data_IF_519973045161
#
_entry.id   IF_519973045161
#
_cell.length_a   1.000
_cell.length_b   1.000
_cell.length_c   1.000
_cell.angle_alpha   90.00
_cell.angle_beta   90.00
_cell.angle_gamma   90.00
#
_symmetry.space_group_name_H-M   'P 1'
#
loop_
_entity.id
_entity.type
_entity.pdbx_description
1 polymer ?
#
# COMPACT_ATOMS: atom_id res chain seq x y z
N UNK A 1 -34.78 15.18 25.40
CA UNK A 1 -35.18 13.87 23.86
C UNK A 1 -35.32 14.46 22.93
N UNK A 2 -34.72 14.75 21.91
CA UNK A 2 -34.97 14.14 20.54
C UNK A 2 -33.72 14.61 19.67
N UNK A 3 -33.32 13.31 19.23
CA UNK A 3 -32.38 13.15 18.21
C UNK A 3 -32.38 13.37 17.09
N UNK A 4 -31.89 14.16 16.34
CA UNK A 4 -31.71 14.58 15.03
C UNK A 4 -30.71 13.55 14.20
N UNK A 5 -30.78 12.49 13.86
CA UNK A 5 -30.10 11.94 13.51
C UNK A 5 -29.92 12.63 11.83
N UNK A 6 -28.70 12.38 11.49
CA UNK A 6 -27.97 12.90 10.21
C UNK A 6 -28.22 11.67 9.04
N UNK A 7 -29.64 12.12 8.58
CA UNK A 7 -29.93 11.31 7.02
C UNK A 7 -29.34 11.35 6.28
N UNK A 8 -28.77 9.75 5.39
CA UNK A 8 -27.66 9.94 4.61
C UNK A 8 -28.33 10.24 3.38
N UNK A 9 -26.99 11.42 3.07
CA UNK A 9 -27.21 11.53 1.58
C UNK A 9 -28.02 11.00 0.21
N UNK A 10 -28.94 10.56 0.18
CA UNK A 10 -29.44 9.69 -1.18
C UNK A 10 -29.17 11.22 -2.42
N UNK A 11 -28.44 10.87 -3.19
CA UNK A 11 -28.40 11.74 -4.64
C UNK A 11 -29.17 11.25 -5.00
N UNK A 12 -29.96 12.15 -5.26
CA UNK A 12 -31.20 12.02 -6.33
C UNK A 12 -30.64 12.50 -7.71
N UNK A 13 -31.33 11.65 -9.08
CA UNK A 13 -30.92 11.57 -10.37
C UNK A 13 -30.18 13.54 -10.90
N UNK A 14 -31.48 14.03 -10.29
CA UNK A 14 -31.08 15.25 -10.80
C UNK A 14 -30.03 15.61 -9.71
N UNK A 15 -29.40 15.40 -8.82
CA UNK A 15 -28.06 15.75 -7.99
C UNK A 15 -26.95 15.26 -8.80
N UNK A 16 -26.76 14.29 -9.26
CA UNK A 16 -25.50 13.18 -9.97
C UNK A 16 -25.91 13.98 -11.32
N UNK A 17 -26.80 14.50 -12.53
CA UNK A 17 -26.84 15.44 -13.52
C UNK A 17 -26.31 16.77 -13.53
N UNK A 18 -26.23 17.24 -12.28
CA UNK A 18 -25.38 18.82 -11.82
C UNK A 18 -24.46 18.88 -11.75
N UNK A 19 -23.82 17.79 -10.79
CA UNK A 19 -22.35 17.25 -10.37
C UNK A 19 -22.07 17.25 -11.73
N UNK A 20 -22.41 16.69 -12.43
CA UNK A 20 -21.82 15.93 -13.65
C UNK A 20 -21.58 17.33 -14.73
N UNK A 21 -22.72 18.02 -14.69
CA UNK A 21 -22.51 19.53 -15.61
C UNK A 21 -21.84 20.35 -14.87
N UNK A 22 -21.14 20.18 -13.55
CA UNK A 22 -20.50 21.58 -12.82
C UNK A 22 -19.59 20.79 -13.16
N UNK A 23 -18.77 19.60 -12.92
CA UNK A 23 -17.68 19.09 -13.62
C UNK A 23 -17.01 19.35 -15.20
N UNK A 24 -17.80 18.84 -15.77
CA UNK A 24 -17.77 19.32 -17.18
C UNK A 24 -17.51 20.86 -17.93
N UNK A 25 -18.36 21.63 -17.00
CA UNK A 25 -17.45 23.09 -17.01
C UNK A 25 -16.23 23.61 -16.59
N UNK A 26 -15.66 22.97 -15.38
CA UNK A 26 -15.04 22.88 -14.42
C UNK A 26 -13.47 22.53 -15.60
N UNK A 27 -14.18 21.52 -16.30
CA UNK A 27 -12.93 21.10 -17.05
C UNK A 27 -12.81 21.64 -18.15
N UNK A 28 -14.01 22.13 -19.27
CA UNK A 28 -13.85 22.67 -20.19
C UNK A 28 -13.57 24.80 -19.99
N UNK A 29 -13.49 24.63 -18.76
CA UNK A 29 -12.31 25.82 -18.14
C UNK A 29 -11.13 25.63 -17.81
N UNK A 30 -10.48 24.95 -18.14
CA UNK A 30 -9.40 23.90 -17.33
C UNK A 30 -9.31 24.18 -16.48
N UNK A 31 -10.13 24.60 -15.35
CA UNK A 31 -9.73 24.63 -13.61
C UNK A 31 -9.93 22.95 -12.96
N UNK A 32 -10.26 22.15 -13.93
CA UNK A 32 -10.17 20.51 -13.51
C UNK A 32 -9.93 20.01 -14.20
N UNK A 33 -8.27 18.86 -14.17
CA UNK A 33 -7.82 17.79 -15.24
C UNK A 33 -8.65 16.83 -15.01
N UNK A 34 -9.31 15.57 -15.46
CA UNK A 34 -9.57 14.88 -15.59
C UNK A 34 -8.26 13.36 -14.66
N UNK A 35 -7.10 14.01 -14.41
CA UNK A 35 -5.86 13.09 -14.27
C UNK A 35 -6.09 13.47 -12.84
N UNK A 36 -6.96 14.40 -11.87
CA UNK A 36 -6.83 14.74 -10.44
C UNK A 36 -7.79 14.13 -9.81
N UNK A 37 -8.60 12.53 -10.42
CA UNK A 37 -9.54 11.75 -9.99
C UNK A 37 -8.54 10.53 -9.62
N UNK A 38 -7.52 10.92 -10.13
CA UNK A 38 -6.71 9.10 -9.88
C UNK A 38 -5.61 9.53 -9.34
N UNK A 39 -5.31 9.92 -8.17
CA UNK A 39 -4.35 9.48 -7.17
C UNK A 39 -4.04 8.29 -6.56
N UNK A 40 -4.18 7.76 -7.79
CA UNK A 40 -3.04 6.86 -7.70
C UNK A 40 -1.50 7.02 -7.08
N UNK A 41 -0.71 6.53 -6.78
CA UNK A 41 0.70 6.61 -6.05
C UNK A 41 1.88 6.05 -7.70
N UNK A 42 1.11 6.84 -8.44
CA UNK A 42 1.89 5.75 -9.92
C UNK A 42 3.55 5.61 -9.77
N UNK A 43 4.07 6.68 -9.16
CA UNK A 43 5.66 6.69 -8.78
C UNK A 43 5.88 5.83 -8.06
N UNK A 44 5.22 5.61 -7.05
CA UNK A 44 5.52 4.28 -6.21
C UNK A 44 5.23 2.76 -6.57
N UNK A 45 4.31 2.88 -7.73
CA UNK A 45 4.49 1.83 -8.19
C UNK A 45 5.05 1.29 -9.46
N UNK A 46 5.67 2.34 -9.94
CA UNK A 46 6.74 2.40 -10.99
C UNK A 46 7.90 1.80 -10.72
N UNK A 47 8.07 2.35 -9.31
CA UNK A 47 9.46 2.47 -8.73
C UNK A 47 10.34 1.04 -8.85
N UNK A 48 11.15 0.68 -9.61
CA UNK A 48 11.89 -0.66 -9.83
C UNK A 48 13.07 -0.95 -8.68
N UNK A 49 12.99 -0.21 -7.74
CA UNK A 49 14.21 -0.47 -6.38
C UNK A 49 13.39 0.13 -5.11
N UNK A 50 14.26 -1.04 -4.08
CA UNK A 50 12.82 -0.86 -2.44
C UNK A 50 13.49 1.08 -1.66
N UNK A 51 14.74 1.24 -2.51
CA UNK A 51 14.73 2.63 -1.74
C UNK A 51 13.81 3.71 -2.25
N UNK A 52 13.52 3.89 -3.91
CA UNK A 52 12.71 4.42 -5.08
C UNK A 52 11.16 4.67 -4.45
N UNK A 53 10.57 3.39 -3.70
CA UNK A 53 9.82 2.80 -3.42
C UNK A 53 9.44 3.58 -2.19
N UNK A 54 10.45 3.79 -1.13
CA UNK A 54 10.22 3.97 0.03
C UNK A 54 10.41 5.56 -0.03
N UNK A 55 11.40 6.02 -0.51
CA UNK A 55 11.36 7.48 -1.15
C UNK A 55 9.69 7.97 -1.55
N UNK A 56 9.58 7.75 -2.28
CA UNK A 56 8.03 8.11 -2.80
C UNK A 56 7.10 7.70 -1.78
N UNK A 57 6.66 6.77 -0.68
CA UNK A 57 5.91 6.80 0.51
C UNK A 57 6.30 7.93 1.36
N UNK A 58 7.13 8.21 1.74
CA UNK A 58 7.16 9.70 2.38
C UNK A 58 8.62 9.84 3.24
N UNK A 59 9.71 9.07 2.17
CA UNK A 59 11.28 9.72 2.72
C UNK A 59 11.31 8.96 3.75
N UNK A 60 12.93 9.60 4.29
CA UNK A 60 13.51 9.55 5.58
C UNK A 60 14.36 8.70 6.22
N UNK A 61 15.03 8.41 6.85
CA UNK A 61 16.30 7.93 7.21
C UNK A 61 15.66 6.13 7.62
N UNK A 62 16.50 5.09 6.35
CA UNK A 62 15.98 4.00 6.45
C UNK A 62 17.50 3.08 7.03
N UNK A 63 16.52 2.38 8.24
CA UNK A 63 17.29 1.55 9.10
C UNK A 63 17.10 0.02 8.54
N UNK A 64 17.69 -0.66 8.33
CA UNK A 64 18.22 -2.21 7.80
C UNK A 64 18.07 -3.05 8.85
N UNK A 65 18.27 -3.09 9.92
CA UNK A 65 18.44 -3.78 11.17
C UNK A 65 17.88 -4.54 11.89
N UNK A 66 16.54 -4.42 11.08
CA UNK A 66 15.00 -4.96 11.11
C UNK A 66 14.56 -5.07 12.73
N UNK A 67 15.32 -4.65 13.94
CA UNK A 67 14.70 -4.74 15.17
C UNK A 67 13.23 -4.29 15.56
N UNK A 68 12.55 -5.02 16.37
CA UNK A 68 11.86 -4.43 16.35
C UNK A 68 10.85 -4.90 15.62
N UNK A 69 10.82 -6.17 14.13
CA UNK A 69 9.70 -6.16 13.28
C UNK A 69 9.87 -7.67 13.01
N UNK A 70 8.79 -8.30 13.94
CA UNK A 70 8.46 -10.17 13.10
C UNK A 70 7.93 -9.86 11.59
N UNK A 71 8.72 -11.01 10.78
CA UNK A 71 8.26 -10.72 9.57
C UNK A 71 8.26 -12.29 9.13
N UNK A 72 7.18 -13.16 8.91
CA UNK A 72 7.16 -14.63 9.07
C UNK A 72 7.06 -14.31 7.30
N UNK A 73 7.06 -14.72 5.91
CA UNK A 73 7.18 -15.29 5.14
C UNK A 73 7.77 -17.52 4.45
N UNK A 74 7.32 -17.59 4.01
CA UNK A 74 7.46 -19.20 3.66
C UNK A 74 8.96 -19.10 2.89
N UNK A 75 9.29 -19.65 3.21
CA UNK A 75 11.05 -20.63 2.47
C UNK A 75 10.84 -20.73 0.70
N UNK A 76 9.63 -21.25 0.88
CA UNK A 76 9.07 -22.02 -0.55
C UNK A 76 7.58 -21.66 -0.73
N UNK A 77 7.52 -20.96 -1.85
CA UNK A 77 6.58 -20.81 -2.52
C UNK A 77 5.69 -21.52 -3.28
N UNK A 78 4.62 -22.59 -3.24
CA UNK A 78 4.42 -23.77 -4.28
C UNK A 78 3.63 -22.77 -5.28
N UNK A 79 2.85 -21.92 -4.95
CA UNK A 79 1.94 -21.33 -5.50
C UNK A 79 1.95 -19.91 -5.62
N UNK A 80 3.14 -19.25 -6.52
CA UNK A 80 3.27 -17.59 -6.69
C UNK A 80 2.11 -16.76 -6.98
N UNK A 81 0.68 -17.29 -7.25
CA UNK A 81 -0.10 -16.76 -7.10
C UNK A 81 -0.94 -15.60 -5.77
N UNK A 82 -0.17 -16.63 -4.86
CA UNK A 82 -1.18 -16.72 -3.05
C UNK A 82 0.38 -17.30 -2.55
N UNK A 83 0.68 -16.16 -1.93
CA UNK A 83 1.55 -16.20 -0.80
C UNK A 83 1.62 -15.42 0.49
N UNK A 84 1.10 -16.45 1.43
CA UNK A 84 1.06 -16.13 2.54
C UNK A 84 1.89 -14.47 3.58
N UNK A 85 1.89 -13.77 3.70
CA UNK A 85 3.04 -12.79 4.37
C UNK A 85 2.34 -12.26 5.79
N UNK A 86 3.39 -12.61 6.78
CA UNK A 86 2.50 -11.66 8.11
C UNK A 86 3.97 -11.21 8.84
N UNK A 87 3.61 -9.70 9.25
CA UNK A 87 4.11 -8.68 9.47
C UNK A 87 3.95 -7.67 10.70
N UNK A 88 4.22 -8.21 11.83
CA UNK A 88 4.04 -7.48 13.18
C UNK A 88 5.14 -6.83 13.56
N UNK A 89 4.79 -5.08 14.31
CA UNK A 89 5.58 -4.30 14.94
C UNK A 89 5.66 -4.23 16.01
N UNK A 90 6.64 -3.88 16.73
CA UNK A 90 6.76 -3.67 18.39
C UNK A 90 7.30 -2.47 18.46
N UNK A 91 7.22 -1.63 16.93
CA UNK A 91 7.74 -0.36 16.94
C UNK A 91 6.93 0.51 17.59
N UNK A 92 7.04 1.71 18.66
CA UNK A 92 5.83 2.30 18.96
C UNK A 92 5.83 3.79 18.09
N UNK A 93 4.99 3.91 17.52
CA UNK A 93 4.23 5.13 16.84
C UNK A 93 4.27 4.50 15.45
N UNK A 94 4.64 3.36 15.15
CA UNK A 94 3.76 2.74 13.49
C UNK A 94 2.93 3.13 13.18
N UNK A 95 3.07 4.06 11.75
CA UNK A 95 2.02 4.61 11.02
C UNK A 95 1.73 3.81 9.61
N UNK A 96 2.76 3.61 9.13
CA UNK A 96 2.62 2.98 7.74
C UNK A 96 3.74 1.22 7.63
N UNK A 97 2.75 0.11 7.34
CA UNK A 97 3.43 -0.90 7.03
C UNK A 97 3.37 -0.81 5.62
N UNK A 98 4.80 -1.16 4.61
CA UNK A 98 4.76 -1.69 3.77
C UNK A 98 5.66 -3.25 3.05
N UNK A 99 5.19 -3.59 2.19
CA UNK A 99 5.14 -5.43 1.64
C UNK A 99 6.00 -5.08 0.44
N UNK A 100 7.44 -5.18 -0.01
CA UNK A 100 8.16 -5.01 -0.90
C UNK A 100 8.64 -5.89 -1.75
N UNK A 101 8.75 -6.51 -3.13
CA UNK A 101 9.04 -7.91 -3.42
C UNK A 101 9.95 -7.38 -4.63
N UNK A 102 11.08 -7.83 -4.37
CA UNK A 102 12.19 -6.98 -5.72
C UNK A 102 12.17 -7.09 -7.09
N UNK A 103 11.72 -8.42 -7.66
CA UNK A 103 11.85 -8.84 -8.69
C UNK A 103 9.90 -9.08 -9.03
N UNK A 104 9.27 -8.24 -8.53
CA UNK A 104 7.84 -8.18 -9.17
C UNK A 104 8.24 -6.58 -9.99
N UNK A 105 7.04 -7.28 -11.05
CA UNK A 105 7.27 -5.78 -12.27
C UNK A 105 6.68 -4.60 -11.33
N UNK A 106 5.66 -4.20 -10.45
CA UNK A 106 5.80 -3.65 -9.21
C UNK A 106 6.64 -3.80 -8.23
N UNK A 107 7.68 -2.90 -8.05
CA UNK A 107 8.49 -3.05 -6.60
C UNK A 107 7.43 -3.50 -4.55
N UNK A 108 6.46 -2.38 -5.55
CA UNK A 108 5.92 -2.45 -3.90
C UNK A 108 4.56 -3.37 -4.53
N UNK A 109 4.19 -4.19 -3.42
CA UNK A 109 3.41 -5.19 -3.09
C UNK A 109 2.11 -4.71 -2.63
N UNK A 110 2.00 -4.00 -1.19
CA UNK A 110 0.92 -4.01 -0.31
C UNK A 110 1.08 -2.48 0.21
N UNK A 111 0.60 -1.71 0.86
CA UNK A 111 0.43 -0.53 1.74
C UNK A 111 -0.68 -0.86 2.95
N UNK A 112 -0.05 -0.51 3.80
CA UNK A 112 -1.42 -0.63 5.39
C UNK A 112 -0.65 1.08 5.84
N UNK A 113 -1.90 1.54 6.03
CA UNK A 113 -1.58 2.76 7.16
C UNK A 113 -2.51 2.13 8.00
N UNK A 114 -1.30 2.71 9.33
CA UNK A 114 -1.74 2.13 10.68
C UNK A 114 -2.41 3.30 11.72
N UNK A 115 -3.68 3.30 12.20
CA UNK A 115 -4.09 4.19 13.08
C UNK A 115 -3.52 4.31 14.56
N UNK A 116 -3.61 5.65 15.17
CA UNK A 116 -2.93 5.48 16.76
C UNK A 116 -4.36 4.54 17.10
N UNK A 117 -3.29 3.83 18.23
CA UNK A 117 -4.01 2.84 19.12
C UNK A 117 -4.35 1.76 18.52
N UNK A 118 -4.11 1.23 16.94
CA UNK A 118 -4.31 -0.08 16.37
C UNK A 118 -3.22 -0.99 16.67
N UNK A 119 -2.84 -2.32 16.73
CA UNK A 119 -2.24 -2.98 16.80
C UNK A 119 -1.27 -3.63 15.39
N UNK A 120 -0.07 -3.22 15.31
CA UNK A 120 0.40 -3.08 13.60
C UNK A 120 0.71 -4.43 13.55
N UNK A 121 -0.31 -5.32 13.10
CA UNK A 121 -0.32 -7.06 12.51
C UNK A 121 -0.65 -6.76 11.30
N UNK A 122 -0.18 -7.22 10.30
CA UNK A 122 -0.43 -7.05 8.80
C UNK A 122 -0.51 -8.93 8.60
N UNK A 123 -2.39 -9.50 8.33
CA UNK A 123 -1.69 -11.30 7.25
C UNK A 123 -1.97 -10.83 6.29
N UNK A 124 -1.31 -10.95 5.07
CA UNK A 124 -2.05 -10.56 3.83
C UNK A 124 -1.45 -11.56 2.76
N UNK A 125 -2.00 -11.80 1.84
CA UNK A 125 -1.37 -12.69 0.61
C UNK A 125 -0.67 -11.90 -0.87
N UNK A 126 0.13 -12.30 -1.14
CA UNK A 126 0.73 -11.42 -1.93
C UNK A 126 1.14 -12.39 -2.95
N UNK A 127 1.21 -11.78 -4.72
CA UNK A 127 1.43 -12.56 -5.63
C UNK A 127 2.97 -12.12 -5.97
N UNK A 128 3.63 -12.96 -6.41
CA UNK A 128 5.11 -13.08 -6.79
C UNK A 128 5.38 -13.79 -8.23
N UNK A 129 6.03 -13.37 -8.76
CA UNK A 129 6.33 -13.57 -10.17
C UNK A 129 7.42 -14.90 -10.14
N UNK A 130 8.47 -14.61 -9.34
CA UNK A 130 9.34 -15.36 -9.33
C UNK A 130 10.50 -15.37 -7.82
N UNK A 131 11.32 -16.21 -7.51
CA UNK A 131 11.93 -16.41 -6.38
C UNK A 131 12.72 -14.46 -6.60
N UNK A 132 12.55 -14.19 -5.61
CA UNK A 132 12.75 -12.82 -5.03
C UNK A 132 13.23 -12.41 -3.59
N UNK A 133 14.03 -11.24 -3.15
CA UNK A 133 13.91 -11.06 -1.50
C UNK A 133 12.22 -10.06 -1.55
N UNK A 134 11.85 -10.59 -0.21
CA UNK A 134 10.69 -9.82 0.04
C UNK A 134 10.82 -8.96 1.51
N UNK A 135 10.45 -7.98 0.91
CA UNK A 135 11.09 -6.60 2.12
C UNK A 135 9.64 -6.38 3.02
N UNK A 136 9.61 -6.21 4.07
CA UNK A 136 8.91 -5.92 5.32
C UNK A 136 9.06 -4.00 5.73
N UNK A 137 8.58 -3.11 5.64
CA UNK A 137 9.04 -1.88 5.91
C UNK A 137 8.45 -1.41 6.38
N UNK A 138 8.51 -0.68 7.79
CA UNK A 138 7.98 -0.14 8.60
C UNK A 138 8.16 1.43 8.81
N UNK A 139 7.17 2.39 8.91
CA UNK A 139 7.71 3.65 9.22
C UNK A 139 7.21 3.84 10.55
N UNK A 140 8.10 4.29 11.21
CA UNK A 140 7.68 4.74 13.05
C UNK A 140 8.17 5.78 12.89
N UNK A 141 7.58 7.05 13.67
CA UNK A 141 8.40 8.08 13.99
C UNK A 141 8.83 8.52 13.10
N UNK A 142 8.32 8.71 11.27
CA UNK A 142 9.10 9.35 10.60
C UNK A 142 10.23 9.06 10.14
N UNK A 143 10.70 7.47 10.40
CA UNK A 143 11.60 6.69 9.57
C UNK A 143 11.78 4.87 9.67
N UNK A 144 12.07 4.43 8.59
CA UNK A 144 11.93 3.55 7.87
C UNK A 144 12.57 2.52 8.69
N UNK A 145 12.25 1.46 8.90
CA UNK A 145 12.79 -0.56 9.49
C UNK A 145 12.52 -0.70 8.78
N UNK A 146 13.48 -1.64 8.18
CA UNK A 146 13.54 -2.78 6.89
C UNK A 146 13.85 -4.29 7.92
N UNK A 147 13.06 -5.38 7.76
CA UNK A 147 13.51 -6.82 7.19
C UNK A 147 13.56 -7.24 6.41
N UNK A 148 14.14 -8.53 5.78
CA UNK A 148 13.42 -8.87 4.51
C UNK A 148 13.79 -10.58 4.60
N UNK A 149 13.16 -11.19 3.97
CA UNK A 149 13.27 -12.61 3.91
C UNK A 149 13.06 -13.09 2.25
N UNK A 150 14.61 -14.03 1.62
CA UNK A 150 14.09 -14.62 0.42
C UNK A 150 13.12 -15.79 0.80
N UNK A 151 12.19 -15.66 -1.16
CA UNK A 151 11.15 -16.41 -0.68
C UNK A 151 11.43 -17.07 -2.27
N UNK A 152 11.37 -18.37 -2.04
CA UNK A 152 11.72 -19.40 -3.14
C UNK A 152 10.41 -19.80 -3.90
N UNK A 153 9.74 -19.13 -5.38
CA UNK A 153 8.75 -19.53 -5.96
C UNK A 153 9.41 -20.34 -6.89
N UNK A 154 8.03 -21.37 -6.90
CA UNK A 154 8.56 -22.74 -8.30
C UNK A 154 7.30 -22.70 -8.64
N UNK A 155 6.36 -22.34 -9.20
CA UNK A 155 5.00 -21.37 -9.63
C UNK A 155 5.54 -20.02 -9.56
N UNK A 156 5.54 -19.67 -10.79
CA UNK A 156 5.48 -18.28 -10.96
C UNK A 156 3.69 -17.89 -10.74
N UNK A 157 3.40 -16.59 -10.22
CA UNK A 157 1.89 -16.28 -10.59
C UNK A 157 1.57 -15.25 -10.68
N UNK A 158 2.18 -13.77 -11.20
CA UNK A 158 2.43 -12.75 -11.63
C UNK A 158 2.26 -12.97 -13.05
N UNK A 159 1.02 -13.44 -13.77
CA UNK A 159 0.69 -13.76 -15.02
C UNK A 159 -1.13 -13.26 -15.00
N UNK A 160 -1.66 -12.42 -15.11
CA UNK A 160 -3.06 -12.09 -15.00
C UNK A 160 -3.44 -10.98 -15.03
#
# INVERSE_FOLDING_TARGET
MQDHATDPIHPTRRDVLRAGAMMALLVAAGLATPAQAAEWNKSAFDAKSVNDVLKSLGGGAVDKGGAGIQFNAPDIAENGAVVPLVVTSALPGTDLIAILVEKNPNTLAATFAIPAGTEPYINTRVKMGQTSMVYAAVRAGGKWVLTSKEVKVTLGGCGG
#
